data_IF_942650323579
#
_entry.id   IF_942650323579
#
_cell.length_a   1.000
_cell.length_b   1.000
_cell.length_c   1.000
_cell.angle_alpha   90.00
_cell.angle_beta   90.00
_cell.angle_gamma   90.00
#
_symmetry.space_group_name_H-M   'P 1'
#
loop_
_entity.id
_entity.type
_entity.pdbx_description
1 polymer ?
#
# COMPACT_ATOMS: atom_id res chain seq x y z
N UNK A 1 5.03 -25.60 -12.35
CA UNK A 1 4.28 -24.69 -12.12
C UNK A 1 4.75 -23.70 -11.19
N UNK A 2 6.21 -22.48 -11.24
CA UNK A 2 6.39 -21.35 -10.22
C UNK A 2 4.91 -21.15 -9.15
N UNK A 3 4.71 -21.04 -8.03
CA UNK A 3 3.50 -20.60 -7.21
C UNK A 3 4.50 -19.11 -7.25
N UNK A 4 3.91 -18.03 -8.11
CA UNK A 4 4.13 -16.81 -7.62
C UNK A 4 2.88 -16.37 -6.52
N UNK A 5 3.58 -15.75 -5.51
CA UNK A 5 2.73 -15.81 -4.48
C UNK A 5 2.27 -14.14 -5.17
N UNK A 6 1.17 -14.19 -4.35
CA UNK A 6 0.25 -12.31 -4.92
C UNK A 6 1.47 -11.38 -4.46
N UNK A 7 2.35 -11.29 -3.21
CA UNK A 7 3.37 -10.43 -2.79
C UNK A 7 4.30 -10.54 -3.66
N UNK A 8 4.73 -11.67 -4.63
CA UNK A 8 5.66 -11.62 -5.54
C UNK A 8 4.83 -11.11 -7.01
N UNK A 9 3.90 -11.37 -6.79
CA UNK A 9 3.00 -10.75 -8.20
C UNK A 9 3.14 -8.56 -8.31
N UNK A 10 2.59 -8.22 -6.52
CA UNK A 10 2.59 -7.12 -6.74
C UNK A 10 4.18 -6.45 -6.31
N UNK A 11 5.05 -7.39 -6.20
CA UNK A 11 6.27 -7.05 -6.38
C UNK A 11 7.25 -6.67 -7.80
N UNK A 12 6.43 -7.58 -8.59
CA UNK A 12 6.81 -7.74 -9.69
C UNK A 12 6.33 -6.35 -10.87
N UNK A 13 5.30 -5.42 -10.47
CA UNK A 13 4.79 -4.44 -11.02
C UNK A 13 5.52 -3.16 -10.16
N UNK A 14 6.08 -3.22 -9.03
CA UNK A 14 7.16 -2.33 -8.88
C UNK A 14 8.25 -2.17 -9.27
N UNK A 15 8.95 -2.75 -10.23
CA UNK A 15 9.93 -2.57 -10.68
C UNK A 15 11.41 -3.55 -9.83
N UNK A 16 12.66 -3.50 -10.72
CA UNK A 16 13.33 -3.85 -10.00
C UNK A 16 13.96 -3.09 -8.33
N UNK A 17 13.92 -1.38 -9.01
CA UNK A 17 14.00 -0.80 -7.82
C UNK A 17 13.15 0.38 -7.88
N UNK A 18 11.59 0.24 -7.00
CA UNK A 18 10.82 0.90 -6.85
C UNK A 18 10.80 2.34 -6.09
N UNK A 19 10.39 3.45 -6.47
CA UNK A 19 10.47 4.96 -5.72
C UNK A 19 9.58 5.01 -4.66
N UNK A 20 9.32 5.89 -3.75
CA UNK A 20 8.34 6.54 -2.57
C UNK A 20 6.93 6.85 -3.74
N UNK A 21 7.11 7.35 -4.61
CA UNK A 21 5.57 8.03 -5.13
C UNK A 21 5.30 6.75 -5.62
N UNK A 22 6.02 6.49 -5.98
CA UNK A 22 5.54 4.79 -7.04
C UNK A 22 4.67 3.56 -6.20
N UNK A 23 5.11 3.52 -4.97
CA UNK A 23 4.47 2.78 -3.61
C UNK A 23 3.13 3.33 -3.28
N UNK A 24 3.25 4.86 -2.77
CA UNK A 24 2.79 5.76 -2.43
C UNK A 24 1.28 5.59 -3.56
N UNK A 25 1.20 5.91 -4.82
CA UNK A 25 0.36 5.49 -6.14
C UNK A 25 -0.08 4.06 -5.84
N UNK A 26 0.44 3.09 -5.69
CA UNK A 26 0.14 1.79 -5.54
C UNK A 26 -0.80 1.67 -3.83
N UNK A 27 0.21 1.85 -2.78
CA UNK A 27 -0.60 2.24 -1.70
C UNK A 27 -2.55 2.96 -1.87
N UNK A 28 -2.39 4.22 -2.83
CA UNK A 28 -3.73 4.53 -2.71
C UNK A 28 -4.64 4.08 -3.66
N UNK A 29 -4.19 2.92 -5.16
CA UNK A 29 -4.63 2.20 -5.92
C UNK A 29 -5.47 1.10 -5.21
N UNK A 30 -4.10 0.25 -4.62
CA UNK A 30 -5.38 -0.93 -3.15
C UNK A 30 -5.96 -0.30 -1.99
N UNK A 31 -6.08 0.66 -1.67
CA UNK A 31 -7.04 1.56 -0.83
C UNK A 31 -8.58 1.53 -1.12
N UNK A 32 -8.55 2.08 -2.56
CA UNK A 32 -9.62 2.52 -3.34
C UNK A 32 -10.27 0.68 -3.87
N UNK A 33 -9.28 -0.03 -4.18
CA UNK A 33 -9.78 -1.47 -4.23
C UNK A 33 -10.23 -2.23 -3.27
N UNK A 34 -9.98 -2.11 -1.74
CA UNK A 34 -9.76 -3.11 -0.73
C UNK A 34 -11.26 -2.30 -0.45
N UNK A 35 -11.93 -0.68 -0.58
CA UNK A 35 -13.22 -0.08 -0.03
C UNK A 35 -14.18 -0.92 -1.22
N UNK A 36 -13.79 -0.88 -2.49
CA UNK A 36 -14.87 -1.70 -3.36
C UNK A 36 -15.30 -2.74 -3.21
N UNK A 37 -14.37 -3.64 -2.01
CA UNK A 37 -14.58 -5.13 -2.28
C UNK A 37 -15.21 -5.31 -0.57
N UNK A 38 -15.30 -4.26 0.38
CA UNK A 38 -15.87 -3.95 1.49
C UNK A 38 -17.10 -3.86 1.31
N UNK A 39 -17.61 -2.52 0.05
CA UNK A 39 -18.88 -2.52 -0.29
C UNK A 39 -19.51 -3.22 -0.95
N UNK A 40 -18.85 -4.26 -1.97
CA UNK A 40 -19.08 -5.53 -2.39
C UNK A 40 -19.95 -6.42 -1.08
N UNK A 41 -18.93 -6.35 -0.21
CA UNK A 41 -19.25 -7.73 0.71
C UNK A 41 -20.39 -7.14 1.86
N UNK A 42 -20.76 -6.28 1.96
CA UNK A 42 -21.62 -5.44 2.76
C UNK A 42 -23.35 -5.62 1.77
N UNK A 43 -23.18 -5.00 0.18
CA UNK A 43 -23.68 -5.33 -0.37
C UNK A 43 -24.53 -6.63 -0.71
N UNK A 44 -23.51 -7.88 -0.33
CA UNK A 44 -23.71 -9.21 -0.32
C UNK A 44 -23.40 -9.70 0.66
N UNK A 45 -23.76 -9.47 2.14
CA UNK A 45 -23.90 -10.41 3.10
C UNK A 45 -23.62 -11.94 3.02
N UNK A 46 -24.55 -12.65 2.24
CA UNK A 46 -24.72 -13.65 2.00
C UNK A 46 -23.58 -14.72 1.78
N UNK A 47 -23.37 -15.69 2.52
CA UNK A 47 -21.98 -16.37 2.62
C UNK A 47 -21.69 -17.11 0.78
N UNK A 48 -20.82 -16.59 0.17
CA UNK A 48 -20.78 -17.90 -0.97
C UNK A 48 -21.06 -19.11 -0.59
N UNK A 49 -21.53 -20.04 -0.62
CA UNK A 49 -21.36 -21.49 -0.27
C UNK A 49 -20.13 -22.38 -1.13
N UNK A 50 -18.88 -22.51 -0.68
CA UNK A 50 -17.44 -23.04 -1.13
C UNK A 50 -17.91 -24.73 -0.64
N UNK A 51 -17.74 -25.31 -1.52
CA UNK A 51 -17.39 -26.96 -0.98
C UNK A 51 -15.93 -26.86 -0.14
N UNK A 52 -16.13 -28.04 0.99
CA UNK A 52 -14.75 -27.54 1.73
C UNK A 52 -13.86 -28.48 0.79
N UNK A 53 -13.69 -29.12 -0.02
CA UNK A 53 -12.29 -29.66 -0.70
C UNK A 53 -12.29 -28.66 -1.96
N UNK A 54 -12.94 -27.72 -1.81
CA UNK A 54 -12.45 -26.29 -2.85
C UNK A 54 -11.79 -25.23 -1.93
N UNK A 55 -12.15 -25.00 -1.04
CA UNK A 55 -12.17 -23.99 -0.17
C UNK A 55 -10.38 -23.14 -0.26
N UNK A 56 -9.25 -24.17 -0.11
CA UNK A 56 -8.21 -23.90 -0.22
C UNK A 56 -7.50 -22.77 -1.79
N UNK A 57 -8.52 -22.95 -2.64
CA UNK A 57 -8.73 -22.73 -3.66
C UNK A 57 -9.60 -21.92 -4.13
N UNK A 58 -10.55 -21.36 -3.57
CA UNK A 58 -11.57 -21.04 -3.66
C UNK A 58 -11.42 -18.95 -3.60
N UNK A 59 -11.52 -18.27 -4.62
CA UNK A 59 -11.53 -16.85 -4.80
C UNK A 59 -12.71 -15.79 -4.67
N UNK A 60 -12.65 -16.57 -3.14
CA UNK A 60 -14.07 -15.44 -2.47
C UNK A 60 -13.74 -13.71 -2.17
N UNK A 61 -14.80 -13.42 -2.13
CA UNK A 61 -14.56 -11.55 -1.88
C UNK A 61 -13.72 -11.49 -0.52
N UNK A 62 -13.93 -12.33 0.75
CA UNK A 62 -12.89 -12.59 1.68
C UNK A 62 -11.70 -12.75 1.50
N UNK A 63 -11.55 -13.71 1.14
CA UNK A 63 -10.10 -13.90 0.06
C UNK A 63 -9.48 -13.32 -0.24
N UNK A 64 -10.00 -12.58 -1.14
CA UNK A 64 -9.47 -11.34 -2.25
C UNK A 64 -8.94 -10.50 -1.22
N UNK A 65 -10.24 -9.96 -0.40
CA UNK A 65 -10.05 -8.79 0.90
C UNK A 65 -8.81 -9.26 1.68
N UNK A 66 -8.69 -10.33 1.84
CA UNK A 66 -7.32 -11.02 3.16
C UNK A 66 -6.17 -10.66 2.38
N UNK A 67 -6.50 -10.86 1.16
CA UNK A 67 -5.21 -10.96 0.29
C UNK A 67 -4.50 -9.68 -0.12
N UNK A 68 -5.51 -8.75 -0.57
CA UNK A 68 -5.06 -7.18 -0.46
C UNK A 68 -4.83 -6.74 0.76
N UNK A 69 -5.03 -7.00 2.03
CA UNK A 69 -4.31 -6.76 3.01
C UNK A 69 -3.04 -6.64 3.39
N UNK A 70 -2.33 -8.10 2.86
CA UNK A 70 -1.33 -8.40 3.44
C UNK A 70 -0.35 -7.57 1.88
N UNK A 71 -0.82 -7.48 0.99
CA UNK A 71 -0.10 -6.44 0.05
C UNK A 71 -0.11 -5.50 -0.02
N UNK A 72 -1.22 -4.86 1.18
CA UNK A 72 -1.11 -3.70 1.29
C UNK A 72 0.11 -3.49 2.48
N UNK A 73 0.11 -4.50 3.42
CA UNK A 73 0.95 -4.45 4.59
C UNK A 73 2.32 -4.45 4.19
N UNK A 74 3.06 -5.14 3.21
CA UNK A 74 4.34 -5.56 2.68
C UNK A 74 4.54 -4.08 1.91
N UNK A 75 3.52 -3.26 1.27
CA UNK A 75 4.12 -2.45 0.47
C UNK A 75 4.26 -1.27 1.91
N UNK A 76 3.29 -1.07 2.87
CA UNK A 76 3.75 -0.29 4.03
C UNK A 76 5.05 -0.64 4.22
N UNK A 77 5.34 -1.46 4.56
CA UNK A 77 7.10 -2.23 5.25
C UNK A 77 8.16 -1.62 4.05
N UNK A 78 7.78 -1.51 2.46
CA UNK A 78 8.63 -1.41 1.78
C UNK A 78 8.98 0.20 1.68
N UNK A 79 7.65 0.81 2.31
CA UNK A 79 7.81 2.38 1.90
C UNK A 79 9.01 2.61 2.95
N UNK A 80 8.28 2.22 4.54
CA UNK A 80 9.63 2.51 4.91
C UNK A 80 10.57 2.12 5.27
N UNK A 81 11.22 0.84 4.89
CA UNK A 81 12.54 0.88 4.23
C UNK A 81 13.02 1.92 3.25
N UNK A 82 12.52 2.51 2.49
CA UNK A 82 12.99 3.42 1.23
C UNK A 82 13.33 4.60 2.24
N UNK A 83 12.39 5.08 2.75
CA UNK A 83 12.17 6.50 4.08
C UNK A 83 13.37 6.15 5.16
N UNK A 84 13.57 5.60 5.23
CA UNK A 84 14.93 4.91 6.58
C UNK A 84 16.44 4.72 5.45
N UNK A 85 16.33 4.28 4.49
CA UNK A 85 17.68 4.36 3.62
C UNK A 85 17.65 5.55 3.00
N UNK A 86 16.77 6.66 2.62
CA UNK A 86 16.91 8.09 2.34
C UNK A 86 17.94 8.84 3.01
N UNK A 87 18.92 9.81 2.51
CA UNK A 87 19.59 10.80 3.04
C UNK A 87 18.48 11.50 3.79
N UNK A 88 18.71 11.98 5.31
CA UNK A 88 18.14 13.06 5.87
C UNK A 88 17.31 14.17 5.31
N UNK A 89 18.53 14.88 4.24
CA UNK A 89 17.55 15.45 3.45
C UNK A 89 16.45 15.00 2.37
N UNK A 90 16.49 14.16 1.74
CA UNK A 90 15.57 13.26 0.91
C UNK A 90 14.74 13.15 1.23
N UNK A 91 14.93 12.72 2.80
CA UNK A 91 13.44 12.38 3.44
C UNK A 91 12.26 13.30 3.95
N UNK A 92 13.45 14.46 4.41
CA UNK A 92 12.92 15.47 4.72
C UNK A 92 11.83 16.23 3.51
N UNK A 93 12.52 16.51 2.42
CA UNK A 93 12.12 17.05 1.22
C UNK A 93 11.07 15.97 1.14
N UNK A 94 10.88 14.62 0.90
CA UNK A 94 9.40 13.64 0.70
C UNK A 94 8.49 14.00 1.95
N UNK A 95 8.90 14.17 2.83
CA UNK A 95 8.09 14.62 4.21
C UNK A 95 7.35 16.13 4.30
N UNK A 96 7.66 16.74 3.17
CA UNK A 96 7.39 18.35 3.25
C UNK A 96 6.81 18.23 2.18
N UNK A 97 7.00 17.79 0.43
CA UNK A 97 6.37 16.98 -0.02
C UNK A 97 5.29 16.87 0.13
N UNK A 98 4.37 15.66 1.31
CA UNK A 98 3.26 15.10 1.66
C UNK A 98 2.47 16.11 2.67
N UNK A 99 3.37 16.86 3.72
CA UNK A 99 2.51 17.73 4.68
C UNK A 99 1.69 18.54 3.45
N UNK A 100 2.38 18.92 2.61
CA UNK A 100 1.85 20.30 1.60
C UNK A 100 0.79 18.91 0.63
N UNK A 101 1.24 17.78 0.37
CA UNK A 101 -0.07 17.74 -0.20
C UNK A 101 -1.42 17.12 0.65
N UNK A 102 -1.05 17.08 1.95
CA UNK A 102 -2.35 16.72 2.61
C UNK A 102 -2.59 18.05 3.68
N UNK A 103 -2.22 19.32 3.14
CA UNK A 103 -2.76 20.56 3.77
C UNK A 103 -2.05 20.61 5.07
N UNK A 104 -1.58 19.62 5.79
CA UNK A 104 -0.85 20.09 7.12
C UNK A 104 0.73 21.14 6.87
N UNK A 105 0.09 22.54 6.95
CA UNK A 105 1.12 23.65 6.67
C UNK A 105 2.22 24.18 8.11
N UNK A 106 1.50 23.43 9.49
CA UNK A 106 2.30 23.55 10.78
C UNK A 106 2.96 22.71 10.14
N UNK A 107 3.01 21.26 10.16
CA UNK A 107 4.02 20.41 9.62
C UNK A 107 4.92 20.86 8.63
N UNK A 108 4.55 21.12 7.43
CA UNK A 108 5.45 21.81 6.15
C UNK A 108 6.16 22.84 6.52
N UNK A 109 5.56 24.07 7.66
CA UNK A 109 6.91 24.63 8.20
C UNK A 109 8.19 24.00 9.06
N UNK A 110 7.46 23.34 9.83
CA UNK A 110 8.83 22.94 10.42
C UNK A 110 9.86 21.49 9.99
N UNK A 111 8.82 21.81 9.09
CA UNK A 111 9.79 20.44 8.13
C UNK A 111 10.97 21.46 7.03
N UNK A 112 10.08 23.00 6.92
CA UNK A 112 11.25 23.55 5.84
C UNK A 112 11.87 24.42 6.76
N UNK A 113 11.67 24.39 7.81
CA UNK A 113 12.63 25.16 8.59
C UNK A 113 13.70 24.06 8.91
N UNK A 114 13.73 22.98 9.45
CA UNK A 114 14.94 21.75 9.61
C UNK A 114 15.57 21.43 8.06
N UNK A 115 15.19 21.53 6.96
CA UNK A 115 15.70 21.94 5.40
C UNK A 115 16.68 22.97 5.02
N UNK A 116 16.68 24.26 5.93
CA UNK A 116 16.94 25.16 5.70
C UNK A 116 18.23 25.13 6.63
N UNK A 117 18.14 24.72 7.79
CA UNK A 117 19.33 24.38 8.86
C UNK A 117 20.29 23.23 8.26
N UNK A 118 20.06 22.66 7.37
CA UNK A 118 20.68 21.50 6.91
C UNK A 118 21.71 21.85 5.83
#
# INVERSE_FOLDING_TARGET
MQKVCQSCMAASDLGDEPNLDEIDEMLEAYRELEKKIEDFIEEHPEPIKVPEELKPFAFTPISMYKSLQAVVADLKIKRIDLITKEDSKARLEYSLKKALQDEDFEKAERLKDKLSTL
#
